data_IF_312950236558
#
_entry.id   IF_312950236558
#
_cell.length_a   1.000
_cell.length_b   1.000
_cell.length_c   1.000
_cell.angle_alpha   90.00
_cell.angle_beta   90.00
_cell.angle_gamma   90.00
#
_symmetry.space_group_name_H-M   'P 1'
#
loop_
_entity.id
_entity.type
_entity.pdbx_description
1 polymer ?
#
# COMPACT_ATOMS: atom_id res chain seq x y z
N UNK A 1 -1.45 25.92 73.62
CA UNK A 1 -1.21 24.67 72.83
C UNK A 1 -0.58 24.94 71.39
N UNK A 2 0.60 24.20 70.96
CA UNK A 2 0.92 24.31 69.81
C UNK A 2 0.56 23.48 68.90
N UNK A 3 -0.34 23.80 67.81
CA UNK A 3 -1.33 22.95 66.72
C UNK A 3 0.00 23.43 65.42
N UNK A 4 0.88 22.66 65.14
CA UNK A 4 1.55 22.50 63.88
C UNK A 4 0.70 22.02 63.06
N UNK A 5 -0.01 22.63 62.20
CA UNK A 5 -0.50 21.74 60.59
C UNK A 5 0.30 21.74 59.65
N UNK A 6 0.87 20.91 59.42
CA UNK A 6 1.56 21.17 58.33
C UNK A 6 0.60 20.88 57.05
N UNK A 7 0.82 22.15 56.06
CA UNK A 7 0.28 22.55 54.99
C UNK A 7 1.24 21.46 54.12
N UNK A 8 1.20 20.37 53.22
CA UNK A 8 1.41 19.20 52.26
C UNK A 8 0.91 20.14 51.43
N UNK A 9 1.83 20.51 50.03
CA UNK A 9 1.32 20.79 48.71
C UNK A 9 0.73 19.41 48.06
N UNK A 10 -0.60 19.15 47.73
CA UNK A 10 -0.37 18.45 46.80
C UNK A 10 -0.39 18.94 45.35
N UNK A 11 1.08 18.49 44.83
CA UNK A 11 1.79 18.56 43.60
C UNK A 11 0.91 18.01 42.80
N UNK A 12 -0.34 18.49 42.52
CA UNK A 12 -0.93 17.44 41.01
C UNK A 12 -0.26 17.85 40.26
N UNK A 13 0.84 16.86 40.17
CA UNK A 13 2.20 16.40 38.95
C UNK A 13 0.65 16.18 38.00
N UNK A 14 0.46 16.94 36.46
CA UNK A 14 0.02 16.95 35.57
C UNK A 14 0.31 15.71 35.23
N UNK A 15 -0.48 14.58 35.44
CA UNK A 15 -0.35 13.23 34.39
C UNK A 15 -0.89 14.35 32.90
N UNK A 16 0.61 14.41 32.27
CA UNK A 16 1.20 14.43 30.95
C UNK A 16 0.52 13.21 30.45
N UNK A 17 -1.39 13.18 30.06
CA UNK A 17 -1.36 11.81 29.09
C UNK A 17 -0.48 12.38 28.22
N UNK A 18 0.66 11.62 27.85
CA UNK A 18 1.07 11.45 26.07
C UNK A 18 0.04 10.73 25.71
N UNK A 19 -1.19 11.71 25.28
CA UNK A 19 -1.53 10.75 23.79
C UNK A 19 -0.83 10.51 23.19
N UNK A 20 -0.02 9.05 22.76
CA UNK A 20 0.60 8.71 22.09
C UNK A 20 -0.65 9.02 20.89
N UNK A 21 0.01 9.86 19.62
CA UNK A 21 -0.47 9.69 18.49
C UNK A 21 -0.73 7.99 18.11
N UNK A 22 -1.89 7.86 18.38
CA UNK A 22 -2.61 6.68 17.84
C UNK A 22 -2.21 6.58 16.58
N UNK A 23 -1.18 6.26 16.10
CA UNK A 23 -0.52 6.11 14.44
C UNK A 23 -2.09 5.05 14.43
N UNK A 24 -2.94 5.59 13.56
CA UNK A 24 -4.58 4.89 12.94
C UNK A 24 -3.89 3.53 12.34
N UNK A 25 -3.81 2.28 12.95
CA UNK A 25 -3.10 0.63 12.78
C UNK A 25 -4.68 0.39 12.24
N UNK A 26 -5.38 1.02 12.29
CA UNK A 26 -7.30 0.50 11.88
C UNK A 26 -7.00 1.42 10.07
N UNK A 27 -6.29 1.79 9.80
CA UNK A 27 -6.02 1.84 8.20
C UNK A 27 -4.62 1.03 7.73
N UNK A 28 -5.49 -0.35 6.91
CA UNK A 28 -4.85 -0.90 5.96
C UNK A 28 -2.97 -1.33 6.39
N UNK A 29 -3.17 -2.19 6.62
CA UNK A 29 -1.37 -2.66 6.03
C UNK A 29 -1.11 -3.69 4.72
N UNK A 30 -0.11 -2.23 3.91
CA UNK A 30 0.56 -2.78 2.60
C UNK A 30 1.63 -3.41 3.02
N UNK A 31 1.51 -4.24 2.54
CA UNK A 31 2.94 -5.47 2.54
C UNK A 31 3.69 -5.71 1.62
N UNK A 32 5.10 -5.42 1.55
CA UNK A 32 5.78 -5.51 0.53
C UNK A 32 6.29 -7.05 0.29
N UNK A 33 5.99 -7.67 -0.50
CA UNK A 33 7.14 -9.07 -0.78
C UNK A 33 8.07 -8.69 -1.85
N UNK A 34 8.87 -9.35 -1.21
CA UNK A 34 10.42 -9.56 -2.34
C UNK A 34 10.69 -10.88 -2.13
N UNK A 35 11.09 -11.73 -3.64
CA UNK A 35 11.40 -12.76 -4.01
C UNK A 35 12.72 -13.01 -2.69
N UNK A 36 12.36 -13.92 -2.09
CA UNK A 36 13.76 -14.72 -1.70
C UNK A 36 14.54 -15.09 -2.01
N UNK A 37 15.79 -14.99 -2.90
CA UNK A 37 17.09 -15.60 -3.50
C UNK A 37 18.13 -15.52 -2.99
N UNK A 38 18.43 -17.12 -2.78
CA UNK A 38 20.17 -17.44 -1.93
C UNK A 38 20.66 -16.77 -2.82
N UNK A 39 22.03 -16.18 -2.05
CA UNK A 39 23.02 -14.83 -2.07
C UNK A 39 22.36 -14.03 -2.90
N UNK A 40 21.59 -13.95 -2.45
CA UNK A 40 21.24 -12.16 -3.02
C UNK A 40 20.97 -11.27 -1.53
N UNK A 41 21.30 -10.15 -1.84
CA UNK A 41 20.92 -8.90 -1.49
C UNK A 41 19.90 -7.82 -2.04
N UNK A 42 19.18 -7.24 -1.50
CA UNK A 42 18.01 -6.34 -1.78
C UNK A 42 18.09 -5.34 -0.83
N UNK A 43 18.12 -4.04 -1.77
CA UNK A 43 17.21 -3.27 -1.48
C UNK A 43 15.81 -2.56 -1.72
N UNK A 44 15.00 -1.98 -1.60
CA UNK A 44 13.77 -1.51 -1.38
C UNK A 44 13.17 -0.25 -1.15
N UNK A 45 12.92 0.94 -2.03
CA UNK A 45 12.73 1.76 -1.88
C UNK A 45 10.89 2.08 -2.21
N UNK A 46 10.13 2.08 -1.03
CA UNK A 46 8.58 2.93 -1.85
C UNK A 46 8.11 4.16 -0.78
N UNK A 47 7.46 4.89 -1.19
CA UNK A 47 6.37 5.71 -0.72
C UNK A 47 5.36 5.83 -0.98
N UNK A 48 4.73 5.01 -1.96
CA UNK A 48 3.62 4.70 -2.17
C UNK A 48 2.48 4.77 -1.64
N UNK A 49 2.42 4.31 -0.43
CA UNK A 49 1.81 5.04 0.36
C UNK A 49 1.34 5.77 0.95
N UNK A 50 2.36 7.23 1.15
CA UNK A 50 2.59 8.09 1.99
C UNK A 50 1.50 9.24 1.83
N UNK A 51 1.76 9.33 0.34
CA UNK A 51 0.50 10.55 -0.34
C UNK A 51 -0.81 10.07 0.41
N UNK A 52 -1.17 8.67 0.11
CA UNK A 52 -2.19 8.51 0.56
C UNK A 52 -3.15 8.47 1.38
N UNK A 53 -2.01 8.36 2.77
CA UNK A 53 -2.19 8.89 4.24
C UNK A 53 -2.10 10.26 4.57
N UNK A 54 -1.53 11.15 4.04
CA UNK A 54 -1.39 12.23 4.62
C UNK A 54 -2.54 13.44 4.19
N UNK A 55 -3.66 12.75 3.27
CA UNK A 55 -4.89 13.55 2.41
C UNK A 55 -4.36 14.47 0.88
N UNK A 56 -2.93 14.20 0.79
CA UNK A 56 -2.55 14.81 -0.52
C UNK A 56 -3.46 15.12 -1.75
N UNK A 57 -3.52 16.15 -1.86
CA UNK A 57 -4.10 16.69 -3.17
C UNK A 57 -3.72 16.17 -4.21
N UNK A 58 -4.19 14.61 -5.14
CA UNK A 58 -3.72 14.85 -6.81
C UNK A 58 -3.69 16.36 -7.64
N UNK A 59 -2.71 16.82 -7.71
CA UNK A 59 -2.47 18.25 -8.45
C UNK A 59 -2.15 18.52 -9.70
N UNK A 60 -1.86 17.73 -10.48
CA UNK A 60 -1.50 16.94 -11.77
C UNK A 60 -2.23 17.74 -12.70
N UNK A 61 -2.42 18.41 -13.69
CA UNK A 61 -3.09 18.55 -14.52
C UNK A 61 -2.99 17.90 -15.90
N UNK A 62 -1.59 17.59 -16.12
CA UNK A 62 -1.30 16.84 -17.20
C UNK A 62 -1.14 15.40 -17.17
N UNK A 63 -1.56 14.61 -18.52
CA UNK A 63 -1.89 13.38 -18.41
C UNK A 63 -0.24 12.94 -18.64
N UNK A 64 0.44 12.00 -18.13
CA UNK A 64 1.60 11.56 -17.72
C UNK A 64 1.79 10.46 -17.77
N UNK A 65 2.59 9.17 -18.40
CA UNK A 65 2.10 7.97 -18.63
C UNK A 65 3.19 7.55 -16.96
N UNK A 66 2.93 6.36 -16.79
CA UNK A 66 3.61 5.43 -15.61
C UNK A 66 4.99 5.75 -16.30
N UNK A 67 6.47 5.44 -15.55
CA UNK A 67 7.78 5.30 -16.18
C UNK A 67 8.16 3.79 -15.02
N UNK A 68 8.57 2.96 -16.22
CA UNK A 68 9.04 2.06 -15.98
C UNK A 68 10.46 1.24 -16.11
N UNK A 69 11.05 0.98 -15.21
CA UNK A 69 12.29 0.43 -15.29
C UNK A 69 12.38 -1.09 -14.63
N UNK A 70 12.65 -1.98 -16.15
CA UNK A 70 13.34 -3.64 -15.50
C UNK A 70 14.39 -4.23 -16.44
N UNK A 71 15.28 -3.51 -15.60
CA UNK A 71 16.49 -3.51 -16.51
C UNK A 71 17.46 -4.51 -15.60
N UNK A 72 18.68 -5.68 -15.92
CA UNK A 72 19.26 -6.98 -15.53
C UNK A 72 20.69 -7.07 -15.85
N UNK A 73 21.54 -7.17 -15.59
CA UNK A 73 23.34 -7.25 -16.12
C UNK A 73 23.67 -7.86 -15.53
N UNK A 74 24.58 -8.41 -15.83
CA UNK A 74 25.61 -9.56 -15.48
C UNK A 74 26.92 -8.41 -15.34
N UNK A 75 27.38 -8.77 -13.81
CA UNK A 75 29.13 -8.57 -13.46
C UNK A 75 30.28 -9.46 -12.76
N UNK A 76 30.18 -10.73 -13.90
CA UNK A 76 30.96 -11.75 -13.78
C UNK A 76 32.71 -11.49 -14.12
N UNK A 77 32.74 -10.13 -14.51
CA UNK A 77 33.93 -9.90 -14.50
C UNK A 77 34.28 -8.31 -14.02
N UNK A 78 33.79 -8.26 -12.96
CA UNK A 78 33.56 -6.73 -12.07
C UNK A 78 34.00 -7.18 -11.08
N UNK A 79 35.25 -6.88 -10.20
CA UNK A 79 35.56 -6.74 -8.67
C UNK A 79 34.53 -5.72 -7.83
N UNK A 80 33.62 -5.82 -7.59
CA UNK A 80 32.82 -4.86 -7.30
C UNK A 80 31.55 -6.03 -6.00
N UNK A 81 31.82 -5.44 -4.83
CA UNK A 81 30.67 -5.87 -3.76
C UNK A 81 29.31 -5.62 -4.16
N UNK A 82 28.15 -6.03 -3.51
CA UNK A 82 26.87 -5.48 -3.49
C UNK A 82 26.69 -4.15 -3.35
N UNK A 83 27.32 -3.50 -1.86
CA UNK A 83 27.25 -2.29 -1.63
C UNK A 83 27.86 -0.87 -2.37
N UNK A 84 28.78 -1.45 -3.34
CA UNK A 84 28.71 -0.47 -4.75
C UNK A 84 28.02 -0.74 -5.97
N UNK A 85 27.51 -1.61 -5.81
CA UNK A 85 26.13 -2.06 -6.76
C UNK A 85 25.63 -1.13 -6.42
N UNK A 86 24.98 -1.02 -5.08
CA UNK A 86 23.60 -0.37 -4.48
C UNK A 86 23.97 0.96 -4.24
N UNK A 87 24.88 1.20 -4.29
CA UNK A 87 25.39 2.82 -4.05
C UNK A 87 25.50 3.61 -5.40
N UNK A 88 25.95 2.83 -6.50
CA UNK A 88 26.32 3.59 -7.89
C UNK A 88 24.76 3.01 -8.31
N UNK A 89 23.94 2.58 -8.16
CA UNK A 89 22.40 2.31 -8.43
C UNK A 89 21.37 4.28 -7.91
N UNK A 90 22.06 4.07 -6.32
CA UNK A 90 21.40 5.17 -5.11
C UNK A 90 21.50 6.33 -6.04
N UNK A 91 22.81 6.28 -6.25
CA UNK A 91 23.97 7.64 -7.09
C UNK A 91 23.20 8.16 -7.93
N UNK A 92 23.04 7.27 -9.38
CA UNK A 92 22.78 7.74 -10.74
C UNK A 92 21.21 7.77 -10.87
N UNK A 93 20.10 6.88 -10.01
CA UNK A 93 19.00 6.65 -9.83
C UNK A 93 17.96 7.27 -9.01
N UNK A 94 18.15 6.58 -8.06
CA UNK A 94 17.18 6.44 -6.58
C UNK A 94 17.50 8.22 -6.18
N UNK A 95 18.35 8.72 -6.27
CA UNK A 95 18.57 10.53 -5.57
C UNK A 95 17.52 11.57 -6.43
N UNK A 96 17.32 10.96 -7.66
CA UNK A 96 16.51 11.93 -9.14
C UNK A 96 14.93 11.39 -8.47
N UNK A 97 14.59 10.45 -7.72
CA UNK A 97 13.06 9.98 -7.63
C UNK A 97 13.13 10.31 -6.29
N UNK A 98 13.11 11.31 -5.80
CA UNK A 98 12.75 11.71 -4.63
C UNK A 98 11.08 11.94 -3.85
N UNK A 99 10.68 11.50 -3.10
CA UNK A 99 9.60 11.30 -2.28
C UNK A 99 8.60 12.52 -2.38
N UNK A 100 9.18 13.59 -2.13
CA UNK A 100 8.20 14.84 -2.65
C UNK A 100 7.91 15.09 -4.26
N UNK A 101 8.34 14.58 -5.22
CA UNK A 101 7.61 14.88 -6.40
C UNK A 101 7.75 13.53 -6.84
N UNK A 102 7.71 12.17 -6.47
CA UNK A 102 7.37 10.95 -7.17
C UNK A 102 6.54 10.32 -6.00
N UNK A 103 5.83 9.62 -6.95
CA UNK A 103 5.16 8.04 -6.25
C UNK A 103 5.82 7.03 -6.63
N UNK A 104 6.27 6.31 -6.02
CA UNK A 104 7.24 5.25 -6.83
C UNK A 104 7.54 3.95 -5.98
N UNK A 105 7.17 2.94 -6.29
CA UNK A 105 8.39 1.61 -6.24
C UNK A 105 9.34 1.36 -6.63
N UNK A 106 10.34 1.18 -5.92
CA UNK A 106 11.78 0.41 -6.70
C UNK A 106 12.24 -0.99 -6.07
N UNK A 107 12.70 -1.96 -6.22
CA UNK A 107 13.17 -2.85 -5.87
C UNK A 107 14.23 -3.46 -6.51
N UNK A 108 15.79 -3.23 -6.14
CA UNK A 108 17.26 -3.75 -6.77
C UNK A 108 17.50 -5.12 -6.17
N UNK A 109 18.00 -5.82 -6.63
CA UNK A 109 18.53 -6.94 -6.30
C UNK A 109 20.34 -7.04 -6.68
N UNK A 110 21.13 -7.17 -6.23
CA UNK A 110 22.15 -7.71 -6.31
C UNK A 110 22.46 -9.84 -6.00
N UNK A 111 22.79 -10.06 -6.84
CA UNK A 111 23.04 -11.56 -6.42
C UNK A 111 24.87 -12.00 -6.43
N UNK A 112 25.29 -12.13 -5.59
CA UNK A 112 26.60 -12.25 -5.30
C UNK A 112 27.07 -14.00 -5.44
N UNK A 113 28.69 -14.21 -5.58
CA UNK A 113 29.47 -15.59 -5.56
C UNK A 113 29.47 -15.45 -3.72
N UNK A 114 29.13 -16.55 -2.84
CA UNK A 114 29.33 -17.14 -1.98
C UNK A 114 30.50 -17.27 -1.35
N UNK A 115 31.86 -17.17 -2.23
CA UNK A 115 32.66 -17.85 -2.00
C UNK A 115 33.94 -16.56 -2.21
N UNK A 116 33.80 -15.54 -2.71
CA UNK A 116 34.45 -14.44 -3.16
C UNK A 116 33.51 -13.03 -2.83
N UNK A 117 32.07 -13.13 -2.51
CA UNK A 117 31.30 -11.73 -2.07
C UNK A 117 31.38 -10.92 -2.70
N UNK A 118 31.92 -11.36 -4.50
CA UNK A 118 31.55 -10.05 -5.29
C UNK A 118 30.03 -10.83 -6.00
N UNK A 119 29.75 -9.22 -6.34
CA UNK A 119 28.73 -9.31 -7.25
C UNK A 119 28.66 -9.98 -8.37
N UNK A 120 27.32 -11.07 -9.08
CA UNK A 120 27.76 -11.68 -10.00
C UNK A 120 26.31 -10.90 -10.80
N UNK A 121 25.67 -10.44 -10.49
CA UNK A 121 24.72 -9.42 -11.43
C UNK A 121 23.65 -8.74 -10.46
N UNK A 122 23.20 -7.95 -10.78
CA UNK A 122 22.21 -7.02 -10.21
C UNK A 122 20.82 -7.28 -11.43
N UNK A 123 19.16 -6.62 -10.61
CA UNK A 123 18.32 -6.58 -11.49
C UNK A 123 17.50 -5.11 -10.54
N UNK A 124 17.14 -4.30 -11.65
CA UNK A 124 16.27 -3.39 -10.79
C UNK A 124 14.93 -3.01 -12.03
N UNK A 125 13.94 -3.30 -10.52
CA UNK A 125 12.21 -3.42 -10.80
C UNK A 125 11.50 -2.24 -10.53
N UNK A 126 11.72 -1.49 -11.37
CA UNK A 126 10.84 0.21 -10.59
C UNK A 126 9.73 0.50 -11.35
N UNK A 127 8.88 1.43 -10.76
CA UNK A 127 7.17 1.89 -11.47
C UNK A 127 7.45 3.27 -10.67
N UNK A 128 7.37 4.24 -11.39
CA UNK A 128 6.91 5.77 -10.19
C UNK A 128 6.13 6.75 -11.43
N UNK A 129 5.61 8.00 -10.91
CA UNK A 129 4.92 8.58 -11.72
C UNK A 129 5.10 9.99 -10.78
N UNK A 130 5.49 11.01 -11.28
CA UNK A 130 5.73 12.66 -11.26
C UNK A 130 4.10 12.98 -10.35
N UNK A 131 4.09 13.55 -9.35
CA UNK A 131 3.14 14.11 -8.45
C UNK A 131 2.29 15.43 -8.99
N UNK A 132 3.20 16.08 -9.78
CA UNK A 132 3.05 17.58 -10.14
C UNK A 132 3.36 18.16 -11.41
N UNK A 133 2.61 18.90 -11.91
CA UNK A 133 2.82 19.15 -13.44
C UNK A 133 4.73 19.67 -12.67
N UNK A 134 5.19 20.36 -12.35
CA UNK A 134 6.94 20.98 -12.11
C UNK A 134 7.58 19.40 -12.23
N UNK A 135 6.81 18.34 -11.57
CA UNK A 135 7.72 16.96 -10.98
C UNK A 135 7.35 16.14 -12.94
N UNK A 136 6.67 16.67 -14.12
CA UNK A 136 6.76 16.55 -14.79
C UNK A 136 8.08 16.87 -15.94
N UNK A 137 7.71 18.22 -15.82
CA UNK A 137 9.23 19.04 -16.08
C UNK A 137 10.20 18.51 -15.98
N UNK A 138 10.87 18.33 -14.72
CA UNK A 138 12.22 17.80 -14.02
C UNK A 138 12.20 16.41 -14.62
N UNK A 139 11.27 15.36 -14.33
CA UNK A 139 11.06 14.16 -15.16
C UNK A 139 11.46 13.83 -16.75
N UNK A 140 11.46 14.80 -17.47
CA UNK A 140 11.72 14.83 -18.82
C UNK A 140 13.17 15.80 -18.99
N UNK A 141 13.60 16.31 -18.19
CA UNK A 141 14.59 16.48 -17.90
C UNK A 141 15.64 15.30 -17.60
N UNK A 142 15.57 14.88 -16.53
CA UNK A 142 16.23 13.90 -16.11
C UNK A 142 16.22 12.21 -17.21
N UNK A 143 15.18 12.04 -17.97
CA UNK A 143 14.79 11.32 -18.93
C UNK A 143 15.78 11.28 -20.13
N UNK A 144 15.96 12.72 -20.28
CA UNK A 144 16.62 13.45 -21.65
C UNK A 144 18.03 13.34 -20.96
N UNK A 145 18.93 13.42 -19.86
CA UNK A 145 20.19 13.28 -19.79
C UNK A 145 20.91 11.85 -19.10
N UNK A 146 19.98 11.09 -18.68
CA UNK A 146 19.86 9.52 -18.13
C UNK A 146 19.73 8.04 -18.99
N UNK A 147 18.22 8.63 -19.73
CA UNK A 147 17.79 7.76 -20.23
C UNK A 147 18.43 7.02 -21.51
N UNK A 148 19.10 5.62 -21.27
CA UNK A 148 20.11 5.10 -22.12
C UNK A 148 21.79 5.22 -21.90
N UNK A 149 21.88 5.74 -20.94
CA UNK A 149 22.92 6.05 -20.26
C UNK A 149 23.64 4.54 -19.70
N UNK A 150 25.18 4.63 -19.07
CA UNK A 150 25.85 3.29 -18.74
C UNK A 150 25.73 3.05 -17.28
N UNK A 151 25.01 2.12 -17.01
CA UNK A 151 24.59 1.96 -15.45
C UNK A 151 25.21 0.50 -15.08
N UNK A 152 26.50 0.24 -14.56
CA UNK A 152 27.14 -0.93 -14.27
C UNK A 152 27.57 -1.72 -15.46
N UNK A 153 28.02 -1.03 -16.35
CA UNK A 153 28.22 -1.80 -18.21
C UNK A 153 26.84 -2.30 -18.39
N UNK A 154 25.35 -1.90 -18.01
CA UNK A 154 23.85 -2.17 -18.37
C UNK A 154 23.58 -0.83 -18.96
N UNK A 155 22.97 -0.83 -20.43
CA UNK A 155 22.24 0.31 -20.84
C UNK A 155 21.19 0.65 -19.76
N UNK A 156 21.35 1.67 -19.17
CA UNK A 156 19.51 2.36 -18.25
C UNK A 156 18.35 2.19 -19.78
N UNK A 157 17.63 2.09 -19.24
CA UNK A 157 16.28 2.00 -19.87
C UNK A 157 15.17 2.43 -19.19
N UNK A 158 15.05 3.54 -19.45
CA UNK A 158 13.70 3.74 -18.89
C UNK A 158 12.39 3.93 -19.34
N UNK A 159 11.03 3.38 -19.29
CA UNK A 159 9.99 3.03 -20.39
C UNK A 159 8.68 3.91 -20.24
N UNK A 160 8.22 3.66 -20.51
CA UNK A 160 6.68 4.47 -20.54
C UNK A 160 5.91 3.27 -20.97
N UNK A 161 5.15 3.33 -19.86
CA UNK A 161 4.18 1.85 -19.69
C UNK A 161 3.05 2.85 -20.52
N UNK A 162 2.15 2.20 -21.11
CA UNK A 162 1.02 2.75 -21.92
C UNK A 162 -0.34 2.25 -21.11
N UNK A 163 -0.07 1.74 -20.63
CA UNK A 163 -1.10 1.69 -19.42
C UNK A 163 -1.11 0.81 -18.26
N UNK A 164 -1.92 0.91 -16.86
CA UNK A 164 -2.14 -0.26 -15.91
C UNK A 164 -3.38 -1.14 -15.89
N UNK A 165 -3.20 -2.17 -15.62
CA UNK A 165 -4.27 -2.95 -15.07
C UNK A 165 -4.73 -3.12 -13.93
N UNK A 166 -5.72 -3.08 -13.00
CA UNK A 166 -6.15 -3.53 -12.01
C UNK A 166 -6.20 -4.85 -11.80
N UNK A 167 -5.80 -5.99 -11.53
CA UNK A 167 -6.38 -7.16 -11.11
C UNK A 167 -7.12 -7.35 -9.43
N UNK A 168 -7.63 -6.77 -9.00
CA UNK A 168 -7.87 -6.74 -8.35
C UNK A 168 -9.19 -8.28 -7.68
N UNK A 169 -8.26 -9.00 -6.51
CA UNK A 169 -9.13 -10.08 -5.99
C UNK A 169 -9.39 -9.40 -4.09
N UNK A 170 -11.03 -9.33 -4.13
CA UNK A 170 -11.23 -9.69 -2.67
C UNK A 170 -11.13 -10.91 -1.94
N UNK A 171 -10.83 -11.28 -0.28
CA UNK A 171 -11.48 -11.98 0.15
C UNK A 171 -12.05 -11.43 1.70
N UNK A 172 -13.33 -12.12 1.90
CA UNK A 172 -13.84 -11.65 3.10
C UNK A 172 -13.57 -13.25 3.93
N UNK A 173 -13.56 -12.57 5.31
CA UNK A 173 -13.83 -14.35 6.33
C UNK A 173 -13.67 -13.86 7.39
N UNK A 174 -12.92 -15.20 8.17
CA UNK A 174 -13.36 -15.22 9.72
C UNK A 174 -11.38 -15.13 10.13
N UNK A 175 -10.68 -14.40 10.55
CA UNK A 175 -9.56 -14.48 11.44
C UNK A 175 -9.09 -14.43 12.78
N UNK A 176 -8.81 -15.35 12.97
CA UNK A 176 -8.60 -15.55 14.68
C UNK A 176 -7.50 -15.04 15.59
N UNK A 177 -6.82 -14.89 14.96
CA UNK A 177 -5.47 -13.96 15.33
C UNK A 177 -4.83 -13.25 14.32
N UNK A 178 -4.31 -12.25 14.14
CA UNK A 178 -4.37 -11.25 13.08
C UNK A 178 -2.80 -11.40 12.92
N UNK A 179 -1.92 -11.57 13.71
CA UNK A 179 -0.71 -11.76 13.30
C UNK A 179 -0.01 -13.45 12.61
N UNK A 180 -1.22 -13.84 12.46
CA UNK A 180 -0.95 -15.21 11.94
C UNK A 180 -1.54 -15.15 9.93
N UNK A 181 -0.79 -15.28 8.90
CA UNK A 181 -1.22 -15.44 7.87
C UNK A 181 -2.83 -16.26 7.54
N UNK A 182 -3.19 -17.27 7.78
CA UNK A 182 -4.39 -17.77 7.78
C UNK A 182 -5.69 -17.34 8.16
N UNK A 183 -6.96 -17.48 7.62
CA UNK A 183 -7.90 -16.98 7.76
C UNK A 183 -9.27 -17.96 7.46
N UNK A 184 -10.36 -18.09 7.86
CA UNK A 184 -11.19 -19.10 7.06
C UNK A 184 -11.96 -18.14 6.05
N UNK A 185 -11.72 -17.94 4.44
CA UNK A 185 -12.27 -17.52 3.59
C UNK A 185 -13.84 -18.10 3.37
N UNK A 186 -14.71 -17.23 4.00
CA UNK A 186 -16.18 -17.07 3.12
C UNK A 186 -16.10 -17.08 1.73
N UNK A 187 -15.77 -15.90 1.18
CA UNK A 187 -15.71 -15.71 -0.26
C UNK A 187 -14.78 -14.68 -0.75
N UNK A 188 -14.07 -15.63 -2.27
CA UNK A 188 -13.76 -14.61 -2.96
C UNK A 188 -13.89 -13.94 -4.05
N UNK A 189 -13.98 -13.29 -4.73
CA UNK A 189 -14.17 -12.60 -5.90
C UNK A 189 -13.30 -11.65 -6.90
N UNK A 190 -13.11 -11.72 -7.87
CA UNK A 190 -11.53 -11.00 -8.93
C UNK A 190 -13.06 -10.14 -9.81
N UNK A 191 -12.17 -8.66 -9.93
CA UNK A 191 -12.32 -7.58 -11.16
C UNK A 191 -11.03 -7.14 -11.94
N UNK A 192 -11.61 -6.57 -12.97
CA UNK A 192 -10.41 -6.77 -13.37
C UNK A 192 -10.09 -4.61 -13.95
N UNK A 193 -9.73 -3.68 -13.74
CA UNK A 193 -9.45 -2.34 -14.28
C UNK A 193 -8.77 -1.61 -14.97
N UNK A 194 -8.87 -0.47 -16.08
CA UNK A 194 -8.30 -0.23 -16.87
C UNK A 194 -8.01 1.19 -16.40
N UNK A 195 -6.17 1.74 -16.23
CA UNK A 195 -6.40 2.96 -16.18
C UNK A 195 -5.34 3.52 -17.22
N UNK A 196 -5.09 5.00 -17.49
CA UNK A 196 -4.29 5.17 -18.14
C UNK A 196 -2.95 5.45 -17.55
N UNK A 197 -2.32 5.59 -16.43
CA UNK A 197 -1.20 5.22 -15.96
C UNK A 197 -1.65 4.72 -13.88
N UNK A 198 -0.74 4.50 -13.20
CA UNK A 198 -0.82 4.40 -12.09
C UNK A 198 -0.97 5.60 -10.94
N UNK A 199 -0.48 6.79 -11.81
CA UNK A 199 -1.49 8.13 -11.02
C UNK A 199 -3.00 8.30 -11.25
N UNK A 200 -3.26 7.81 -12.24
CA UNK A 200 -4.26 7.99 -12.16
C UNK A 200 -5.23 6.36 -11.64
N UNK A 201 -4.81 5.43 -11.58
CA UNK A 201 -5.45 4.24 -10.43
C UNK A 201 -5.14 4.70 -9.33
N UNK A 202 -4.32 5.30 -8.89
CA UNK A 202 -3.98 5.94 -7.36
C UNK A 202 -5.20 6.90 -7.16
N UNK A 203 -5.18 8.07 -7.72
CA UNK A 203 -6.28 9.21 -7.55
C UNK A 203 -8.10 8.41 -7.25
N UNK A 204 -8.29 7.59 -8.50
CA UNK A 204 -9.28 6.95 -8.58
C UNK A 204 -9.54 5.91 -7.86
N UNK A 205 -8.69 4.75 -8.14
CA UNK A 205 -9.33 3.30 -7.20
C UNK A 205 -8.66 3.19 -6.06
N UNK A 206 -7.47 4.02 -5.45
CA UNK A 206 -6.57 3.77 -4.51
C UNK A 206 -7.26 4.75 -3.34
N UNK A 207 -7.29 5.54 -3.60
CA UNK A 207 -8.26 6.59 -2.74
C UNK A 207 -9.67 6.66 -2.41
N UNK A 208 -10.36 5.81 -3.52
CA UNK A 208 -11.35 5.82 -2.77
C UNK A 208 -11.58 4.37 -1.52
N UNK A 209 -10.56 3.25 -2.05
CA UNK A 209 -10.13 2.19 -1.05
C UNK A 209 -9.60 2.88 0.79
N UNK A 210 -8.73 4.19 1.05
CA UNK A 210 -8.97 4.90 1.74
C UNK A 210 -10.36 5.51 2.50
N UNK A 211 -10.92 5.79 1.42
CA UNK A 211 -12.19 6.73 1.31
C UNK A 211 -13.44 5.84 2.31
N UNK A 212 -13.56 4.97 1.73
CA UNK A 212 -14.66 4.01 1.85
C UNK A 212 -14.72 2.40 2.33
N UNK A 213 -13.34 1.78 1.58
CA UNK A 213 -13.23 0.24 1.56
C UNK A 213 -12.73 -0.14 3.85
N UNK A 214 -12.08 0.95 4.13
CA UNK A 214 -11.78 0.83 5.78
C UNK A 214 -13.03 1.51 6.47
N UNK A 215 -13.82 1.41 6.56
CA UNK A 215 -15.25 1.58 7.27
C UNK A 215 -16.19 0.36 7.19
N UNK A 216 -16.90 0.63 8.44
CA UNK A 216 -18.37 -0.41 8.54
C UNK A 216 -19.20 0.53 8.28
N UNK A 217 -19.18 1.00 7.73
CA UNK A 217 -20.66 2.08 7.54
C UNK A 217 -20.99 1.49 6.38
N UNK A 218 -22.42 0.79 5.89
CA UNK A 218 -23.30 0.26 5.07
C UNK A 218 -23.09 1.42 3.77
N UNK A 219 -23.51 2.94 4.10
CA UNK A 219 -23.03 3.91 3.04
C UNK A 219 -21.81 3.89 2.35
N UNK A 220 -21.06 3.63 2.74
CA UNK A 220 -19.84 3.97 2.60
C UNK A 220 -19.40 2.55 2.11
N UNK A 221 -19.22 1.41 2.46
CA UNK A 221 -18.36 0.15 2.33
C UNK A 221 -19.27 -0.80 0.86
N UNK A 222 -20.56 -0.61 1.02
CA UNK A 222 -21.26 -1.37 0.36
C UNK A 222 -21.40 -0.56 -1.58
N UNK A 223 -21.33 0.63 -1.16
CA UNK A 223 -21.44 1.64 -2.54
C UNK A 223 -19.62 1.25 -3.29
N UNK A 224 -18.83 0.97 -2.26
CA UNK A 224 -17.48 0.90 -3.00
C UNK A 224 -17.40 -0.54 -3.18
N UNK A 225 -17.95 -1.95 -2.53
CA UNK A 225 -17.95 -2.72 -3.12
C UNK A 225 -18.56 -2.71 -4.92
N UNK A 226 -20.02 -2.22 -4.74
CA UNK A 226 -20.37 -2.11 -5.82
C UNK A 226 -19.99 -1.52 -7.30
N UNK A 227 -18.90 -0.64 -7.32
CA UNK A 227 -18.15 0.16 -8.26
C UNK A 227 -17.46 -0.56 -8.37
N UNK A 228 -16.18 -1.27 -7.87
CA UNK A 228 -14.91 -2.31 -8.03
C UNK A 228 -15.06 -4.07 -7.91
N UNK A 229 -16.18 -4.15 -7.46
CA UNK A 229 -16.27 -5.60 -7.67
C UNK A 229 -16.84 -6.32 -8.56
N UNK A 230 -18.33 -6.10 -8.69
CA UNK A 230 -19.54 -6.29 -9.57
C UNK A 230 -20.79 -5.46 -9.50
N UNK A 231 -21.49 -5.23 -10.65
CA UNK A 231 -22.70 -4.66 -9.86
C UNK A 231 -23.65 -5.37 -9.32
N UNK A 232 -23.79 -4.43 -8.25
CA UNK A 232 -24.37 -5.09 -6.63
C UNK A 232 -24.01 -5.92 -5.67
N UNK A 233 -22.43 -5.64 -5.94
CA UNK A 233 -21.90 -6.63 -5.00
C UNK A 233 -21.93 -6.11 -3.22
N UNK A 234 -22.67 -5.05 -3.26
CA UNK A 234 -22.60 -4.72 -1.63
C UNK A 234 -23.93 -5.54 -1.48
N UNK A 235 -25.23 -5.69 -2.32
CA UNK A 235 -26.34 -6.25 -1.62
C UNK A 235 -25.53 -8.14 -1.49
N UNK A 236 -25.06 -8.73 -1.99
CA UNK A 236 -24.52 -9.42 -2.26
C UNK A 236 -23.54 -10.00 -0.95
N UNK A 237 -22.41 -8.97 -0.73
CA UNK A 237 -21.61 -8.69 0.72
C UNK A 237 -22.30 -8.42 1.53
N UNK A 238 -23.22 -8.10 1.88
CA UNK A 238 -23.86 -7.39 2.81
C UNK A 238 -23.79 -8.44 4.34
N UNK A 239 -24.41 -9.56 4.17
CA UNK A 239 -24.66 -10.40 4.75
C UNK A 239 -22.95 -11.37 5.18
N UNK A 240 -22.05 -11.28 4.08
CA UNK A 240 -20.72 -11.76 4.36
C UNK A 240 -19.81 -10.77 5.17
N UNK A 241 -20.20 -9.47 5.32
CA UNK A 241 -19.44 -8.64 5.99
C UNK A 241 -19.86 -8.45 7.32
N UNK A 242 -20.70 -8.59 7.45
CA UNK A 242 -21.91 -9.38 8.52
C UNK A 242 -21.36 -9.96 9.72
N UNK A 243 -20.93 -11.39 9.26
CA UNK A 243 -20.20 -12.41 9.49
C UNK A 243 -18.40 -12.36 9.62
N UNK A 244 -18.13 -11.72 8.53
CA UNK A 244 -16.86 -11.06 8.60
C UNK A 244 -15.72 -10.58 9.48
N UNK A 245 -14.90 -10.75 10.23
CA UNK A 245 -14.14 -9.87 11.08
C UNK A 245 -12.43 -9.51 10.13
N UNK A 246 -12.15 -9.77 8.72
CA UNK A 246 -11.39 -9.76 7.54
C UNK A 246 -11.63 -9.40 6.68
N UNK A 247 -10.99 -8.52 5.87
CA UNK A 247 -11.39 -8.56 4.40
C UNK A 247 -9.89 -7.96 3.81
N UNK A 248 -9.85 -8.79 2.96
CA UNK A 248 -8.59 -8.18 2.27
C UNK A 248 -9.04 -7.85 0.42
N UNK A 249 -7.83 -6.75 0.11
CA UNK A 249 -8.15 -6.75 -1.60
C UNK A 249 -6.36 -6.84 -1.99
N UNK A 250 -6.14 -7.54 -2.86
CA UNK A 250 -5.14 -7.91 -3.47
C UNK A 250 -4.93 -6.90 -5.40
N UNK A 251 -5.26 -5.41 -5.70
CA UNK A 251 -4.56 -4.60 -6.74
C UNK A 251 -3.52 -5.33 -7.34
N UNK A 252 -3.88 -6.12 -7.69
CA UNK A 252 -2.14 -6.93 -9.04
C UNK A 252 -1.74 -5.31 -9.72
N UNK A 253 -1.12 -4.86 -10.04
CA UNK A 253 -0.92 -4.17 -10.98
C UNK A 253 0.24 -4.27 -12.45
N UNK A 254 -0.62 -5.21 -13.33
CA UNK A 254 0.03 -5.67 -14.82
C UNK A 254 0.24 -4.05 -15.24
N UNK A 255 0.92 -3.65 -15.62
CA UNK A 255 1.70 -2.50 -16.54
C UNK A 255 2.02 -2.97 -18.10
N UNK A 256 1.30 -2.71 -19.14
CA UNK A 256 1.00 -2.67 -20.45
C UNK A 256 2.53 -1.55 -20.94
N UNK A 257 2.64 -2.32 -21.60
CA UNK A 257 4.08 -1.87 -22.53
C UNK A 257 3.91 -1.60 -23.76
N UNK A 258 4.74 -0.90 -24.56
CA UNK A 258 4.62 -0.57 -26.52
C UNK A 258 5.47 -1.64 -26.67
N UNK A 259 6.52 -1.58 -25.95
CA UNK A 259 7.83 -2.20 -26.49
C UNK A 259 8.02 -3.31 -25.65
N UNK A 260 8.84 -4.28 -25.85
CA UNK A 260 9.73 -5.70 -25.68
C UNK A 260 8.86 -7.04 -24.86
N UNK A 261 8.53 -7.15 -24.02
CA UNK A 261 7.76 -7.82 -23.39
C UNK A 261 6.58 -6.60 -23.35
N UNK A 262 5.29 -6.91 -23.31
CA UNK A 262 4.08 -6.27 -23.68
C UNK A 262 3.50 -5.97 -22.41
N UNK A 263 4.20 -6.73 -20.68
CA UNK A 263 3.57 -6.72 -19.77
C UNK A 263 5.01 -6.48 -18.70
N UNK A 264 4.95 -5.66 -17.91
CA UNK A 264 5.46 -5.89 -16.73
C UNK A 264 4.77 -5.38 -15.97
N UNK A 265 4.89 -6.95 -14.40
CA UNK A 265 4.17 -6.80 -13.06
C UNK A 265 5.45 -6.87 -11.95
N UNK A 266 5.57 -5.54 -11.23
CA UNK A 266 6.56 -5.39 -10.36
C UNK A 266 6.25 -6.81 -8.84
N UNK A 267 7.87 -7.19 -8.77
CA UNK A 267 8.17 -8.52 -7.68
C UNK A 267 7.55 -7.32 -6.23
N UNK A 268 7.38 -6.21 -6.07
CA UNK A 268 7.09 -5.68 -4.90
C UNK A 268 5.49 -5.81 -5.02
N UNK A 269 4.78 -6.80 -4.54
CA UNK A 269 3.08 -7.01 -4.40
C UNK A 269 3.16 -6.16 -3.34
N UNK A 270 1.55 -5.21 -3.41
CA UNK A 270 1.20 -5.47 -1.79
C UNK A 270 -0.47 -5.21 -1.85
N UNK A 271 -1.09 -5.93 -0.57
CA UNK A 271 -2.52 -5.71 -0.61
C UNK A 271 -2.98 -4.78 0.71
N UNK A 272 -3.74 -4.61 0.47
CA UNK A 272 -4.91 -3.77 1.40
C UNK A 272 -5.81 -5.06 2.77
N UNK A 273 -5.41 -5.03 3.80
CA UNK A 273 -5.66 -5.58 4.89
C UNK A 273 -7.01 -4.63 5.44
N UNK A 274 -7.95 -5.08 6.13
CA UNK A 274 -8.86 -4.89 6.89
C UNK A 274 -9.35 -5.71 8.19
N UNK A 275 -8.88 -5.54 9.12
CA UNK A 275 -9.15 -5.92 10.59
C UNK A 275 -10.43 -5.44 11.14
N UNK A 276 -11.42 -6.01 11.19
CA UNK A 276 -12.46 -5.01 11.48
C UNK A 276 -13.09 -6.15 12.75
N UNK A 277 -12.43 -6.62 13.77
CA UNK A 277 -11.84 -6.93 14.86
C UNK A 277 -12.03 -5.36 15.71
N UNK A 278 -11.19 -4.41 15.25
CA UNK A 278 -11.60 -2.99 16.38
C UNK A 278 -12.50 -2.17 16.20
N UNK A 279 -13.44 -2.42 15.32
CA UNK A 279 -15.22 -2.28 15.45
C UNK A 279 -15.57 -3.22 17.20
N UNK A 280 -16.78 -1.96 16.92
CA UNK A 280 -17.32 -2.41 18.70
C UNK A 280 -18.22 -3.57 18.10
N UNK A 281 -18.78 -3.90 16.90
CA UNK A 281 -19.56 -5.31 16.73
C UNK A 281 -18.67 -6.33 15.75
N UNK A 282 -17.38 -6.03 16.03
CA UNK A 282 -16.02 -6.39 15.61
C UNK A 282 -16.16 -7.39 14.44
N UNK A 283 -17.20 -6.72 13.14
CA UNK A 283 -17.62 -7.16 12.08
C UNK A 283 -17.33 -6.29 11.08
N UNK A 284 -17.20 -6.68 9.99
CA UNK A 284 -16.45 -5.91 9.25
C UNK A 284 -17.84 -4.53 8.71
N UNK A 285 -19.29 -4.80 8.74
CA UNK A 285 -20.00 -4.44 8.46
C UNK A 285 -20.91 -4.26 9.99
N UNK A 286 -21.88 -2.89 10.44
CA UNK A 286 -22.49 -2.78 11.34
C UNK A 286 -24.01 -2.87 10.67
N UNK A 287 -24.70 -3.63 12.04
CA UNK A 287 -26.00 -3.64 11.78
C UNK A 287 -26.74 -2.57 11.65
N UNK A 288 -27.29 -2.20 10.83
CA UNK A 288 -28.61 -0.68 10.09
C UNK A 288 -29.40 -0.92 11.65
N UNK A 289 -29.06 0.60 12.00
CA UNK A 289 -30.02 0.97 12.86
C UNK A 289 -31.75 0.31 12.71
N UNK A 290 -32.44 -0.43 12.11
CA UNK A 290 -33.57 -1.20 11.85
C UNK A 290 -33.11 -2.41 12.51
N UNK A 291 -32.53 -2.73 13.13
CA UNK A 291 -32.29 -3.81 14.10
C UNK A 291 -32.01 -3.56 15.87
N UNK A 292 -32.48 -2.60 16.04
CA UNK A 292 -33.49 -2.28 17.05
C UNK A 292 -34.81 -3.08 17.13
N UNK A 293 -34.70 -4.17 17.14
CA UNK A 293 -35.97 -5.09 17.66
C UNK A 293 -35.49 -5.62 18.80
N UNK A 294 -36.72 -4.89 20.45
CA UNK A 294 -36.75 -5.56 21.35
C UNK A 294 -36.49 -6.54 22.13
N UNK A 295 -35.85 -5.22 23.17
CA UNK A 295 -35.79 -5.37 24.79
C UNK A 295 -36.06 -4.63 25.54
N UNK A 296 -37.37 -4.03 25.46
CA UNK A 296 -38.30 -3.36 26.15
C UNK A 296 -39.60 -3.78 26.07
N UNK A 297 -39.81 -4.89 26.31
CA UNK A 297 -41.10 -5.37 26.89
C UNK A 297 -40.79 -6.68 27.67
N UNK A 298 -40.93 -6.52 29.37
CA UNK A 298 -41.25 -7.14 30.40
C UNK A 298 -41.66 -6.61 31.57
N UNK A 299 -42.96 -6.49 31.43
CA UNK A 299 -43.46 -6.77 32.56
C UNK A 299 -43.09 -5.54 33.88
N UNK A 300 -43.87 -4.97 33.94
CA UNK A 300 -44.16 -4.53 35.36
C UNK A 300 -45.40 -4.76 35.48
N UNK A 301 -45.66 -6.11 36.23
CA UNK A 301 -46.71 -6.72 37.38
C UNK A 301 -45.92 -7.18 38.40
N UNK A 302 -46.13 -7.12 39.58
CA UNK A 302 -46.75 -8.17 40.47
C UNK A 302 -46.47 -7.07 41.87
N UNK A 303 -48.13 -6.28 41.67
CA UNK A 303 -48.16 -5.85 43.48
C UNK A 303 -49.26 -7.03 43.92
N UNK A 304 -49.34 -7.75 45.29
CA UNK A 304 -50.19 -8.45 46.05
C UNK A 304 -49.25 -8.25 47.20
#
# INVERSE_FOLDING_TARGET
MRFHQFIAPLVLIPCCAFSQIQNDDNKGQIFFKAPENKNTQVKSYANDSKHLKEGETFTRSLDYPTQIIRISGSLETSVMDCDRVFAEVEDRLISHITPDKYSYMTYISCTYDPETNFATGFAISSFFDPMTDTAVEELNKFLDEYNGSDLLGTKLTIESARAVIAALNISAGFKKNVDKPPFIEYRQDRSNFYFKSNYEMKKTFISDIYQNFFSNDPEKVLPFLDRWIFPNAGSYYKAILWDSNYVQLQPERIFLMDSGQNIFVSNLKFYFSHNCNNYSNHRCLRYGDSFKLNSAVETTTNRS
#
